data_IF_861815831335
#
_entry.id   IF_861815831335
#
_cell.length_a   1.000
_cell.length_b   1.000
_cell.length_c   1.000
_cell.angle_alpha   90.00
_cell.angle_beta   90.00
_cell.angle_gamma   90.00
#
_symmetry.space_group_name_H-M   'P 1'
#
loop_
_entity.id
_entity.type
_entity.pdbx_description
1 polymer ?
#
# COMPACT_ATOMS: atom_id res chain seq x y z
N UNK A 1 -9.29 67.29 -36.92
CA UNK A 1 -9.58 65.64 -37.02
C UNK A 1 -9.04 65.15 -35.90
N UNK A 2 -10.10 64.33 -34.62
CA UNK A 2 -9.27 64.17 -33.68
C UNK A 2 -9.39 62.30 -33.88
N UNK A 3 -8.70 61.83 -34.11
CA UNK A 3 -8.87 60.47 -33.85
C UNK A 3 -8.96 59.66 -32.39
N UNK A 4 -9.82 59.80 -32.18
CA UNK A 4 -9.90 58.94 -30.18
C UNK A 4 -9.99 57.30 -30.44
N UNK A 5 -8.26 57.14 -30.18
CA UNK A 5 -8.11 55.87 -29.70
C UNK A 5 -8.32 55.07 -28.36
N UNK A 6 -9.35 54.51 -28.30
CA UNK A 6 -10.00 53.37 -27.41
C UNK A 6 -9.39 52.74 -27.05
N UNK A 7 -8.77 52.78 -25.83
CA UNK A 7 -7.57 51.58 -25.51
C UNK A 7 -8.72 50.68 -24.49
N UNK A 8 -8.99 49.45 -25.26
CA UNK A 8 -9.88 48.34 -24.56
C UNK A 8 -9.13 47.99 -23.49
N UNK A 9 -8.89 48.12 -22.60
CA UNK A 9 -8.17 47.39 -21.07
C UNK A 9 -8.61 45.64 -21.17
N UNK A 10 -8.46 44.71 -22.05
CA UNK A 10 -9.34 43.17 -21.63
C UNK A 10 -8.15 42.58 -20.60
N UNK A 11 -9.02 43.17 -19.31
CA UNK A 11 -8.54 42.28 -17.93
C UNK A 11 -8.68 40.69 -17.96
N UNK A 12 -7.83 39.98 -18.68
CA UNK A 12 -7.98 38.28 -18.46
C UNK A 12 -7.84 38.05 -16.83
N UNK A 13 -8.62 37.73 -16.17
CA UNK A 13 -9.08 36.94 -15.56
C UNK A 13 -7.91 35.85 -15.54
N UNK A 14 -6.85 35.75 -15.26
CA UNK A 14 -6.63 34.29 -14.95
C UNK A 14 -6.73 33.76 -13.30
N UNK A 15 -7.66 32.60 -13.87
CA UNK A 15 -8.47 31.91 -13.01
C UNK A 15 -7.41 30.71 -12.31
N UNK A 16 -6.89 31.17 -11.53
CA UNK A 16 -5.57 30.20 -10.78
C UNK A 16 -6.64 28.98 -10.48
N UNK A 17 -7.00 27.97 -10.81
CA UNK A 17 -7.83 26.92 -10.45
C UNK A 17 -6.55 26.16 -9.76
N UNK A 18 -6.86 26.40 -8.60
CA UNK A 18 -5.74 25.58 -7.24
C UNK A 18 -6.51 24.09 -7.11
N UNK A 19 -5.77 23.20 -8.30
CA UNK A 19 -6.03 21.98 -8.24
C UNK A 19 -5.10 21.62 -7.07
N UNK A 20 -6.14 21.09 -5.92
CA UNK A 20 -6.02 20.44 -4.89
C UNK A 20 -5.76 19.19 -5.11
N UNK A 21 -4.22 18.86 -5.35
CA UNK A 21 -3.52 17.45 -5.78
C UNK A 21 -3.48 16.75 -4.84
N UNK A 22 -4.41 16.09 -4.63
CA UNK A 22 -4.87 14.75 -3.67
C UNK A 22 -3.96 13.31 -3.88
N UNK A 23 -2.88 13.84 -2.64
CA UNK A 23 -1.87 13.04 -3.25
C UNK A 23 -2.63 11.50 -3.08
N UNK A 24 -2.20 10.74 -4.24
CA UNK A 24 -2.99 9.61 -4.66
C UNK A 24 -2.34 8.38 -3.21
N UNK A 25 -3.09 7.47 -2.77
CA UNK A 25 -2.75 6.77 -1.98
C UNK A 25 -1.59 5.61 -2.45
N UNK A 26 -0.46 5.37 -1.69
CA UNK A 26 0.37 4.24 -2.09
C UNK A 26 -0.21 2.89 -1.57
N UNK A 27 -1.18 3.08 -0.44
CA UNK A 27 -1.54 2.14 -0.08
C UNK A 27 -2.99 1.17 -0.49
N UNK A 28 -2.59 0.66 -1.76
CA UNK A 28 -3.28 -0.35 -2.68
C UNK A 28 -4.61 -1.23 -2.06
N UNK A 29 -6.28 -1.19 -2.87
CA UNK A 29 -6.45 -2.30 -2.42
C UNK A 29 -6.09 -3.61 -3.39
N UNK A 30 -6.09 -4.78 -2.56
CA UNK A 30 -5.95 -5.97 -3.57
C UNK A 30 -6.97 -6.46 -3.39
N UNK A 31 -7.94 -7.65 -4.40
CA UNK A 31 -9.10 -8.07 -4.50
C UNK A 31 -8.28 -9.79 -4.68
N UNK A 32 -9.06 -10.94 -4.15
CA UNK A 32 -8.26 -12.06 -4.60
C UNK A 32 -7.93 -12.68 -5.96
N UNK A 33 -8.45 -12.14 -6.70
CA UNK A 33 -7.93 -12.15 -8.04
C UNK A 33 -6.39 -11.82 -8.14
N UNK A 34 -6.73 -10.03 -7.93
CA UNK A 34 -5.50 -9.69 -8.11
C UNK A 34 -4.24 -9.92 -7.18
N UNK A 35 -4.56 -11.06 -6.11
CA UNK A 35 -3.37 -11.83 -5.22
C UNK A 35 -3.13 -12.79 -5.54
N UNK A 36 -3.94 -13.95 -6.50
CA UNK A 36 -3.33 -14.65 -7.02
C UNK A 36 -2.53 -14.64 -8.47
N UNK A 37 -2.61 -13.20 -9.09
CA UNK A 37 -2.02 -13.02 -10.45
C UNK A 37 -0.79 -12.32 -10.12
N UNK A 38 -0.71 -11.53 -8.89
CA UNK A 38 0.52 -10.71 -8.45
C UNK A 38 1.33 -10.89 -7.43
N UNK A 39 0.91 -12.10 -6.46
CA UNK A 39 1.56 -12.38 -4.86
C UNK A 39 1.99 -13.74 -4.80
N UNK A 40 0.67 -15.02 -4.86
CA UNK A 40 0.61 -16.06 -5.07
C UNK A 40 -0.44 -16.89 -5.18
N UNK A 41 -0.70 -17.87 -6.46
CA UNK A 41 -1.32 -18.39 -7.49
C UNK A 41 -1.97 -19.39 -6.03
N UNK A 42 -2.74 -19.41 -5.51
CA UNK A 42 -3.24 -19.87 -4.46
C UNK A 42 -3.70 -20.97 -4.78
N UNK A 43 -4.71 -20.89 -6.00
CA UNK A 43 -5.44 -22.15 -7.27
C UNK A 43 -4.97 -22.78 -7.27
N UNK A 44 -3.44 -22.29 -8.03
CA UNK A 44 -2.60 -23.74 -8.96
C UNK A 44 -1.88 -24.01 -7.62
N UNK A 45 -1.51 -23.80 -6.53
CA UNK A 45 -0.29 -23.94 -5.74
C UNK A 45 -0.59 -23.73 -4.02
N UNK A 46 -1.62 -24.48 -3.70
CA UNK A 46 -2.28 -24.35 -2.52
C UNK A 46 -1.02 -24.37 -1.35
N UNK A 47 -0.67 -25.97 -1.70
CA UNK A 47 0.77 -26.28 -0.83
C UNK A 47 1.87 -25.88 -0.86
N UNK A 48 1.93 -25.16 -1.61
CA UNK A 48 3.62 -24.69 -2.33
C UNK A 48 3.58 -23.30 -2.24
N UNK A 49 4.37 -22.35 -1.72
CA UNK A 49 4.38 -20.68 -1.73
C UNK A 49 5.25 -20.82 -2.85
N UNK A 50 4.42 -19.88 -3.96
CA UNK A 50 5.74 -19.56 -5.25
C UNK A 50 5.21 -18.24 -5.37
N UNK A 51 6.40 -17.36 -4.93
CA UNK A 51 5.83 -15.73 -4.90
C UNK A 51 6.18 -15.29 -6.40
N UNK A 52 5.38 -14.52 -6.25
CA UNK A 52 5.40 -14.10 -8.16
C UNK A 52 6.13 -12.73 -8.36
N UNK A 53 5.89 -11.92 -7.21
CA UNK A 53 7.04 -10.31 -6.88
C UNK A 53 8.34 -10.65 -7.34
N UNK A 54 8.50 -9.42 -6.99
CA UNK A 54 9.90 -9.12 -7.42
C UNK A 54 10.17 -7.92 -6.43
N UNK A 55 9.58 -7.29 -5.42
CA UNK A 55 9.93 -6.30 -4.98
C UNK A 55 9.05 -7.10 -3.19
N UNK A 56 9.26 -6.60 -1.89
CA UNK A 56 8.73 -6.65 -0.57
C UNK A 56 7.68 -6.76 -1.02
N UNK A 57 6.69 -7.16 -0.11
CA UNK A 57 5.07 -7.33 0.19
C UNK A 57 4.83 -7.06 1.44
N UNK A 58 3.85 -6.16 1.90
CA UNK A 58 2.83 -5.99 2.92
C UNK A 58 1.55 -6.33 2.49
N UNK A 59 0.73 -6.97 3.07
CA UNK A 59 -0.86 -7.67 2.91
C UNK A 59 -1.34 -7.30 4.32
N UNK A 60 -1.96 -6.07 4.33
CA UNK A 60 -2.78 -5.69 5.57
C UNK A 60 -4.15 -6.07 5.33
N UNK A 61 -4.88 -7.00 6.00
CA UNK A 61 -6.40 -7.40 6.58
C UNK A 61 -6.31 -6.31 7.61
N UNK A 62 -7.88 -5.73 7.10
CA UNK A 62 -8.05 -4.97 8.00
C UNK A 62 -10.01 -4.53 7.85
N UNK A 63 -10.39 -3.84 8.91
CA UNK A 63 -12.23 -3.70 8.35
C UNK A 63 -12.34 -2.39 8.71
N UNK A 64 -13.45 -1.93 8.18
CA UNK A 64 -13.68 -0.53 8.00
C UNK A 64 -14.06 0.01 9.31
N UNK A 65 -14.56 -0.65 10.73
CA UNK A 65 -15.05 -0.50 12.02
C UNK A 65 -14.00 -1.10 12.94
N UNK A 66 -12.50 -1.13 12.33
CA UNK A 66 -11.36 -1.50 13.11
C UNK A 66 -10.59 -0.41 13.49
N UNK A 67 -11.06 0.29 14.29
CA UNK A 67 -10.03 1.12 14.80
C UNK A 67 -8.30 1.47 14.95
N UNK A 68 -7.94 0.04 15.49
CA UNK A 68 -6.59 -0.02 15.67
C UNK A 68 -5.77 0.03 13.71
N UNK A 69 -6.67 -0.49 13.34
CA UNK A 69 -6.43 -0.38 11.84
C UNK A 69 -6.71 1.15 10.86
N UNK A 70 -6.98 1.70 11.44
CA UNK A 70 -6.87 3.04 10.69
C UNK A 70 -5.78 4.16 11.27
N UNK A 71 -4.94 3.89 12.28
CA UNK A 71 -4.02 4.31 12.78
C UNK A 71 -3.05 3.24 11.83
N UNK A 72 -3.18 2.27 11.53
CA UNK A 72 -2.03 1.51 11.02
C UNK A 72 -1.76 2.14 9.60
N UNK A 73 -3.19 2.53 8.96
CA UNK A 73 -3.19 3.10 7.43
C UNK A 73 -2.08 4.20 7.33
N UNK A 74 -2.13 5.19 8.60
CA UNK A 74 -1.46 6.76 8.15
C UNK A 74 -0.25 5.67 8.40
N UNK A 75 -0.02 5.12 9.57
CA UNK A 75 1.93 4.49 9.27
C UNK A 75 2.31 3.91 7.81
N UNK A 76 0.95 2.89 7.21
CA UNK A 76 1.62 2.06 5.93
C UNK A 76 1.57 2.97 4.76
N UNK A 77 1.14 4.14 4.99
CA UNK A 77 0.86 5.23 3.80
C UNK A 77 2.51 5.85 3.76
N UNK A 78 2.83 6.33 4.73
CA UNK A 78 4.40 7.25 4.91
C UNK A 78 5.49 5.70 4.84
N UNK A 79 5.22 4.47 5.13
CA UNK A 79 6.39 3.60 4.99
C UNK A 79 5.99 3.24 3.45
N UNK A 80 5.05 3.11 2.71
CA UNK A 80 4.86 2.92 1.53
C UNK A 80 5.61 3.79 0.70
N UNK A 81 5.22 5.41 1.16
CA UNK A 81 6.26 6.56 0.36
C UNK A 81 7.69 6.27 1.02
N UNK A 82 8.15 6.37 1.55
CA UNK A 82 9.80 5.74 2.15
C UNK A 82 10.37 4.92 1.12
N UNK A 83 9.76 4.36 1.30
CA UNK A 83 10.26 2.52 0.60
C UNK A 83 9.76 2.06 -0.84
N UNK A 84 8.93 3.51 -1.84
CA UNK A 84 9.46 3.37 -3.00
C UNK A 84 9.99 2.45 -3.81
N UNK A 85 9.66 1.75 -4.50
CA UNK A 85 10.53 1.01 -5.06
C UNK A 85 10.86 -0.57 -4.89
N UNK A 86 10.86 -0.62 -3.80
CA UNK A 86 11.67 -1.66 -2.22
C UNK A 86 10.36 -2.33 -2.16
N UNK A 87 9.05 -1.59 -1.52
CA UNK A 87 8.21 -1.95 -1.20
C UNK A 87 7.29 -1.75 -1.97
N UNK A 88 5.95 -3.23 -1.42
CA UNK A 88 4.50 -2.80 -2.31
C UNK A 88 3.44 -2.86 -0.90
N UNK A 89 2.81 -1.72 -0.55
CA UNK A 89 1.64 -2.34 0.86
C UNK A 89 0.44 -2.70 0.15
N UNK A 90 -0.07 -3.30 -0.10
CA UNK A 90 -1.60 -3.55 0.39
C UNK A 90 -2.35 -3.71 1.31
N UNK A 91 -3.68 -3.47 0.98
CA UNK A 91 -4.94 -3.65 2.07
C UNK A 91 -6.54 -4.67 1.88
N UNK A 92 -6.29 -5.50 2.23
CA UNK A 92 -7.61 -5.99 2.02
C UNK A 92 -8.73 -5.86 3.25
N UNK A 93 -9.87 -5.54 2.43
CA UNK A 93 -10.89 -5.28 3.05
C UNK A 93 -11.63 -6.99 3.57
N UNK A 94 -11.84 -7.32 4.53
CA UNK A 94 -11.93 -9.03 5.28
C UNK A 94 -13.63 -9.20 5.01
N UNK A 95 -14.44 -7.96 4.82
CA UNK A 95 -15.46 -7.97 4.78
C UNK A 95 -15.85 -8.09 3.40
N UNK A 96 -15.39 -7.94 2.95
CA UNK A 96 -15.61 -7.62 1.65
C UNK A 96 -14.57 -9.20 0.57
N UNK A 97 -13.36 -9.65 0.88
CA UNK A 97 -12.17 -10.32 0.19
C UNK A 97 -12.19 -11.67 1.46
N UNK A 98 -13.66 -11.97 1.96
CA UNK A 98 -13.73 -12.99 2.90
C UNK A 98 -12.84 -14.57 2.26
N UNK A 99 -12.90 -14.72 1.24
CA UNK A 99 -11.93 -15.69 0.18
C UNK A 99 -10.55 -16.16 0.71
N UNK A 100 -10.16 -14.65 0.72
CA UNK A 100 -8.41 -14.30 1.17
C UNK A 100 -7.97 -14.21 2.30
N UNK A 101 -9.16 -13.66 2.99
CA UNK A 101 -9.73 -13.88 5.25
C UNK A 101 -9.50 -15.45 5.49
N UNK A 102 -10.21 -16.09 4.85
CA UNK A 102 -10.34 -17.45 4.77
C UNK A 102 -8.99 -18.07 4.51
N UNK A 103 -8.60 -18.55 3.49
CA UNK A 103 -7.54 -18.75 2.98
C UNK A 103 -6.12 -18.37 4.18
N UNK A 104 -5.83 -17.36 4.54
CA UNK A 104 -5.08 -16.64 5.57
C UNK A 104 -5.50 -16.69 6.64
N UNK A 105 -6.92 -17.35 7.32
CA UNK A 105 -7.30 -17.68 8.79
C UNK A 105 -6.86 -16.67 9.57
N UNK A 106 -7.23 -15.25 8.93
CA UNK A 106 -7.47 -14.29 9.88
C UNK A 106 -8.47 -14.47 11.08
N UNK A 107 -7.83 -14.26 12.19
CA UNK A 107 -8.94 -14.45 13.84
C UNK A 107 -8.95 -12.72 14.33
N UNK A 108 -7.98 -11.69 13.93
CA UNK A 108 -8.19 -10.55 14.85
C UNK A 108 -7.55 -9.24 13.54
N UNK A 109 -7.90 -8.15 13.77
CA UNK A 109 -7.12 -7.11 13.14
C UNK A 109 -6.89 -6.11 14.06
N UNK A 110 -5.73 -5.28 13.01
CA UNK A 110 -5.42 -5.63 12.28
C UNK A 110 -4.48 -6.89 12.34
N UNK A 111 -4.02 -7.60 10.77
CA UNK A 111 -3.38 -8.28 10.75
C UNK A 111 -2.59 -8.16 9.09
N UNK A 112 -1.40 -8.62 9.05
CA UNK A 112 -0.09 -8.49 8.41
C UNK A 112 0.57 -9.51 7.78
N UNK A 113 0.27 -9.99 6.86
CA UNK A 113 1.05 -11.01 5.93
C UNK A 113 2.00 -10.05 5.26
N UNK A 114 3.52 -10.66 5.45
CA UNK A 114 4.83 -9.49 5.12
C UNK A 114 5.58 -11.01 4.13
N UNK A 115 5.72 -10.65 3.09
CA UNK A 115 6.54 -11.60 2.05
C UNK A 115 8.36 -10.71 1.93
N UNK A 116 8.73 -11.25 2.13
CA UNK A 116 10.39 -10.86 1.33
C UNK A 116 10.84 -10.48 -0.29
N UNK A 117 11.48 -9.63 -0.74
CA UNK A 117 12.03 -9.06 -1.98
C UNK A 117 12.12 -10.62 -2.46
N UNK A 118 12.73 -11.79 -1.80
CA UNK A 118 13.38 -13.14 -2.42
C UNK A 118 11.94 -14.16 -2.61
N UNK A 119 11.23 -13.96 -2.07
CA UNK A 119 9.74 -14.50 -1.83
C UNK A 119 10.83 -15.71 -0.72
N UNK A 120 11.46 -15.74 -0.18
CA UNK A 120 11.99 -16.99 0.76
C UNK A 120 11.43 -16.91 2.34
N UNK A 121 11.14 -15.44 2.50
CA UNK A 121 10.85 -15.21 3.76
C UNK A 121 9.54 -14.58 3.96
N UNK A 122 8.43 -15.36 4.69
CA UNK A 122 6.86 -15.37 4.88
C UNK A 122 7.22 -14.93 6.67
N UNK A 123 6.56 -13.66 7.29
CA UNK A 123 5.84 -13.25 8.57
C UNK A 123 5.02 -13.02 8.43
N UNK A 124 4.28 -12.75 9.79
CA UNK A 124 2.74 -12.47 10.17
C UNK A 124 2.97 -11.38 11.47
N UNK A 125 2.35 -10.54 11.20
CA UNK A 125 2.42 -10.02 12.41
C UNK A 125 1.09 -9.46 12.81
N UNK A 126 0.88 -9.41 14.00
CA UNK A 126 -0.64 -8.94 14.92
C UNK A 126 -0.81 -7.83 15.73
N UNK A 127 -1.52 -6.84 15.34
CA UNK A 127 -1.81 -5.65 15.94
C UNK A 127 -1.57 -4.02 15.71
N UNK A 128 -1.06 -3.87 16.00
CA UNK A 128 -0.89 -1.99 15.78
C UNK A 128 0.84 -1.98 16.16
N UNK A 129 1.53 -2.50 15.39
CA UNK A 129 3.15 -1.94 15.77
C UNK A 129 3.37 -0.68 15.12
N UNK A 130 4.59 0.01 16.36
CA UNK A 130 4.98 1.59 16.29
C UNK A 130 5.51 1.47 14.12
N UNK A 131 5.70 3.21 14.00
CA UNK A 131 6.83 3.15 12.77
C UNK A 131 7.78 3.08 12.78
N UNK A 132 8.52 2.56 13.90
CA UNK A 132 10.00 2.36 14.26
C UNK A 132 10.21 0.65 13.82
N UNK A 133 9.04 -0.13 14.40
CA UNK A 133 9.35 -1.44 14.36
C UNK A 133 8.70 -2.18 12.90
N UNK A 134 8.02 -1.08 12.13
CA UNK A 134 8.13 -1.37 10.64
C UNK A 134 9.15 -1.24 10.53
N UNK A 135 9.70 -0.04 10.35
CA UNK A 135 11.21 -0.04 9.74
C UNK A 135 11.92 -1.03 9.82
N UNK A 136 11.90 -1.50 10.84
CA UNK A 136 13.34 -2.44 11.84
C UNK A 136 12.90 -4.06 10.77
N UNK A 137 11.33 -4.19 10.67
CA UNK A 137 10.68 -5.27 9.95
C UNK A 137 11.02 -5.74 8.66
N UNK A 138 10.96 -4.29 7.93
CA UNK A 138 10.97 -4.09 6.41
C UNK A 138 12.88 -4.10 6.20
N UNK A 139 13.59 -4.17 6.84
CA UNK A 139 14.73 -3.41 6.65
C UNK A 139 15.51 -4.67 7.04
N UNK A 140 14.97 -5.67 8.09
CA UNK A 140 16.49 -6.65 8.28
C UNK A 140 15.70 -8.36 8.25
N UNK A 141 14.00 -8.34 7.71
CA UNK A 141 13.46 -9.48 7.41
C UNK A 141 13.44 -9.18 6.08
N UNK A 142 12.58 -8.42 5.54
CA UNK A 142 11.67 -8.23 4.07
C UNK A 142 13.02 -7.63 3.13
N UNK A 143 13.80 -6.72 3.13
CA UNK A 143 14.64 -6.30 2.32
C UNK A 143 16.15 -6.92 2.02
N UNK A 144 16.55 -7.85 3.34
CA UNK A 144 17.91 -8.42 3.31
C UNK A 144 19.10 -7.55 3.28
N UNK A 145 18.70 -6.17 3.93
CA UNK A 145 20.02 -5.17 3.78
C UNK A 145 20.68 -5.16 4.60
N UNK A 146 20.33 -6.29 5.68
CA UNK A 146 21.70 -6.44 6.74
C UNK A 146 22.36 -7.58 6.69
N UNK A 147 22.45 -8.12 5.35
CA UNK A 147 23.03 -9.54 4.97
C UNK A 147 24.02 -9.03 3.92
N UNK A 148 24.06 -8.13 3.29
CA UNK A 148 24.82 -7.48 2.22
C UNK A 148 26.64 -7.68 3.12
N UNK A 149 27.52 -8.45 2.39
CA UNK A 149 28.79 -8.10 3.33
C UNK A 149 29.68 -6.41 2.59
#
# INVERSE_FOLDING_TARGET
MTLRVIFSILLLMTGVTSCSLKKDSKVQHISYQDFNERIWDIEQHPDSFAFKGNTAVIVDYYAKWCGPCVQLLDIMEKIADEYEGDLTVYKVDVDKEKDLATVFKVQGLPDMICFSSTGRTVRRYHGLPSEADMRIIIEEELLDKTKQP
#
